data_IF_354427429474
#
_entry.id   IF_354427429474
#
_cell.length_a   1.000
_cell.length_b   1.000
_cell.length_c   1.000
_cell.angle_alpha   90.00
_cell.angle_beta   90.00
_cell.angle_gamma   90.00
#
_symmetry.space_group_name_H-M   'P 1'
#
loop_
_entity.id
_entity.type
_entity.pdbx_description
1 polymer ?
#
# COMPACT_ATOMS: atom_id res chain seq x y z
N UNK A 1 13.48 -4.19 2.25
CA UNK A 1 14.64 -4.23 2.95
C UNK A 1 15.31 -5.13 3.77
N UNK A 2 15.59 -4.65 5.09
CA UNK A 2 16.31 -5.93 5.77
C UNK A 2 15.53 -6.81 6.58
N UNK A 3 14.28 -6.24 6.85
CA UNK A 3 12.92 -7.20 7.28
C UNK A 3 12.50 -7.99 6.45
N UNK A 4 11.52 -7.46 5.07
CA UNK A 4 11.40 -8.50 4.28
C UNK A 4 12.45 -9.44 3.53
N UNK A 5 13.76 -9.14 4.06
CA UNK A 5 15.19 -10.19 2.94
C UNK A 5 14.76 -11.41 3.70
N UNK A 6 15.09 -11.20 5.03
CA UNK A 6 14.76 -12.28 6.44
C UNK A 6 13.52 -12.73 6.26
N UNK A 7 11.80 -12.36 6.30
CA UNK A 7 10.86 -12.67 5.96
C UNK A 7 10.84 -14.02 4.31
N UNK A 8 11.05 -12.87 3.60
CA UNK A 8 11.10 -13.81 2.25
C UNK A 8 12.21 -14.86 2.48
N UNK A 9 13.19 -14.86 2.86
CA UNK A 9 14.03 -16.57 3.12
C UNK A 9 13.53 -17.25 3.78
N UNK A 10 12.44 -16.82 4.84
CA UNK A 10 12.46 -17.78 5.99
C UNK A 10 10.81 -18.43 5.84
N UNK A 11 10.25 -17.47 4.28
CA UNK A 11 8.92 -18.25 3.84
C UNK A 11 9.09 -19.43 3.04
N UNK A 12 10.31 -19.20 1.76
CA UNK A 12 10.75 -20.23 1.20
C UNK A 12 11.44 -21.49 1.99
N UNK A 13 11.98 -21.25 2.80
CA UNK A 13 12.89 -22.29 3.61
C UNK A 13 11.36 -23.19 4.50
N UNK A 14 10.56 -22.40 5.11
CA UNK A 14 9.37 -22.92 5.72
C UNK A 14 8.34 -23.90 4.30
N UNK A 15 8.59 -23.50 3.34
CA UNK A 15 7.66 -24.25 1.81
C UNK A 15 6.87 -23.87 1.25
N UNK A 16 6.80 -22.32 1.84
CA UNK A 16 5.45 -21.65 1.33
C UNK A 16 6.21 -21.39 -0.22
N UNK A 17 5.53 -21.61 -1.05
CA UNK A 17 5.30 -21.63 -2.84
C UNK A 17 4.80 -20.17 -3.53
N UNK A 18 4.06 -19.30 -3.17
CA UNK A 18 3.01 -18.67 -3.70
C UNK A 18 3.57 -17.46 -3.10
N UNK A 19 4.30 -16.66 -3.78
CA UNK A 19 4.76 -15.41 -3.04
C UNK A 19 4.58 -14.20 -3.79
N UNK A 20 3.90 -13.46 -3.37
CA UNK A 20 3.54 -11.57 -4.21
C UNK A 20 4.92 -10.77 -2.98
N UNK A 21 5.72 -10.13 -3.58
CA UNK A 21 6.83 -9.24 -3.30
C UNK A 21 6.48 -8.10 -4.13
N UNK A 22 6.06 -7.09 -3.37
CA UNK A 22 5.99 -5.50 -3.58
C UNK A 22 6.82 -4.47 -3.09
N UNK A 23 7.35 -4.03 -3.89
CA UNK A 23 8.60 -2.61 -3.03
C UNK A 23 9.37 -2.05 -4.59
N UNK A 24 9.01 -0.60 -4.80
CA UNK A 24 9.42 0.20 -5.58
C UNK A 24 10.98 0.44 -5.38
N UNK A 25 11.88 0.32 -4.60
CA UNK A 25 13.16 0.63 -4.08
C UNK A 25 14.06 -0.53 -5.17
N UNK A 26 15.38 0.33 -5.34
CA UNK A 26 16.79 -0.19 -5.59
C UNK A 26 17.56 -0.91 -4.90
N UNK A 27 18.60 -1.72 -4.77
CA UNK A 27 19.28 -2.32 -4.24
C UNK A 27 20.36 -1.20 -4.40
N UNK A 28 20.89 -0.83 -2.76
CA UNK A 28 21.65 0.15 -2.44
C UNK A 28 22.83 -0.32 -1.77
N UNK A 29 24.00 0.45 -1.89
CA UNK A 29 24.93 -0.10 -0.92
C UNK A 29 24.67 -0.19 0.85
N UNK A 30 24.34 0.78 1.12
CA UNK A 30 23.76 0.73 2.80
C UNK A 30 23.30 -0.40 3.05
N UNK A 31 22.33 -0.82 1.77
CA UNK A 31 21.10 -2.17 2.03
C UNK A 31 22.37 -3.49 2.32
N UNK A 32 23.45 -3.95 2.07
CA UNK A 32 24.45 -4.83 2.22
C UNK A 32 24.71 -5.30 3.42
N UNK A 33 24.67 -4.37 4.23
CA UNK A 33 25.25 -4.53 5.45
C UNK A 33 24.42 -5.74 6.54
N UNK A 34 22.41 -5.26 6.24
CA UNK A 34 21.57 -6.13 6.55
C UNK A 34 20.65 -6.80 6.09
N UNK A 35 21.28 -7.24 4.34
CA UNK A 35 20.20 -7.68 3.53
C UNK A 35 20.63 -8.89 2.75
N UNK A 36 20.71 -9.91 3.31
CA UNK A 36 21.43 -11.26 3.04
C UNK A 36 21.02 -11.69 1.82
N UNK A 37 19.59 -10.96 0.95
CA UNK A 37 19.85 -11.53 -0.57
C UNK A 37 20.47 -10.60 -1.41
N UNK A 38 20.73 -9.61 -1.03
CA UNK A 38 21.54 -8.74 -2.10
C UNK A 38 22.85 -8.97 -2.11
N UNK A 39 23.57 -8.37 -3.39
CA UNK A 39 24.68 -8.54 -3.30
C UNK A 39 25.36 -7.05 -3.97
N UNK A 40 26.71 -7.39 -3.57
CA UNK A 40 27.17 -5.72 -4.28
C UNK A 40 26.96 -5.52 -5.81
N UNK A 41 27.24 -6.47 -6.55
CA UNK A 41 26.81 -6.57 -8.49
C UNK A 41 25.42 -5.94 -8.55
N UNK A 42 24.39 -6.09 -7.24
CA UNK A 42 22.90 -5.97 -7.59
C UNK A 42 22.97 -4.21 -7.17
N UNK A 43 24.19 -3.87 -6.18
CA UNK A 43 23.93 -2.35 -5.52
C UNK A 43 24.74 -1.42 -6.34
N UNK A 44 25.88 -2.03 -7.31
CA UNK A 44 26.47 -1.64 -8.34
C UNK A 44 26.01 -1.49 -9.61
N UNK A 45 24.61 -1.88 -9.81
CA UNK A 45 23.43 -1.93 -10.94
C UNK A 45 22.35 -1.57 -10.83
N UNK A 46 21.97 -0.55 -9.61
CA UNK A 46 21.20 -0.33 -9.08
C UNK A 46 19.78 -0.79 -9.37
N UNK A 47 19.81 -2.82 -9.36
CA UNK A 47 18.71 -3.29 -9.57
C UNK A 47 17.52 -3.16 -8.76
N UNK A 48 16.04 -3.28 -9.36
CA UNK A 48 14.98 -3.29 -8.55
C UNK A 48 15.15 -4.33 -7.12
N UNK A 49 15.01 -3.93 -5.92
CA UNK A 49 14.85 -4.79 -5.02
C UNK A 49 13.72 -6.10 -5.84
N UNK A 50 12.79 -6.05 -5.58
CA UNK A 50 11.67 -7.12 -6.08
C UNK A 50 12.09 -8.22 -7.47
N UNK A 51 12.88 -7.77 -8.21
CA UNK A 51 13.65 -8.81 -9.23
C UNK A 51 14.67 -9.50 -8.08
N UNK A 52 15.34 -8.81 -7.74
CA UNK A 52 16.69 -9.56 -7.27
C UNK A 52 16.09 -10.62 -6.15
N UNK A 53 15.17 -10.37 -5.04
CA UNK A 53 14.84 -11.06 -4.45
C UNK A 53 14.36 -12.47 -5.43
N UNK A 54 13.38 -12.25 -6.27
CA UNK A 54 12.74 -13.14 -6.92
C UNK A 54 13.60 -13.90 -7.48
N UNK A 55 14.82 -13.88 -8.17
CA UNK A 55 15.85 -14.38 -8.54
C UNK A 55 16.49 -15.44 -7.78
N UNK A 56 16.81 -14.55 -6.37
CA UNK A 56 17.68 -15.18 -5.20
C UNK A 56 16.16 -16.67 -4.68
N UNK A 57 15.24 -15.96 -4.38
CA UNK A 57 14.30 -17.29 -3.77
C UNK A 57 14.49 -18.57 -4.99
N UNK A 58 14.49 -18.26 -5.95
CA UNK A 58 13.82 -19.21 -7.70
C UNK A 58 15.83 -20.14 -6.68
N UNK A 59 16.77 -19.50 -6.27
CA UNK A 59 17.70 -20.42 -6.02
C UNK A 59 17.69 -21.20 -4.75
N UNK A 60 17.13 -20.71 -3.69
CA UNK A 60 17.09 -21.21 -2.69
C UNK A 60 15.75 -22.42 -3.11
N UNK A 61 14.90 -22.40 -3.63
CA UNK A 61 13.84 -23.47 -4.14
C UNK A 61 13.59 -23.34 -5.35
N UNK A 62 13.54 -24.37 -6.27
CA UNK A 62 12.58 -24.22 -7.71
C UNK A 62 11.08 -24.11 -7.69
N UNK A 63 10.72 -24.56 -6.07
CA UNK A 63 9.69 -24.59 -6.48
C UNK A 63 8.46 -23.39 -5.85
N UNK A 64 9.23 -22.76 -5.88
CA UNK A 64 8.51 -21.18 -5.29
C UNK A 64 8.47 -20.31 -6.91
N UNK A 65 6.95 -19.87 -6.47
CA UNK A 65 6.28 -18.68 -7.76
C UNK A 65 6.67 -17.74 -7.03
N UNK A 66 7.19 -16.44 -7.47
CA UNK A 66 7.43 -15.22 -7.15
C UNK A 66 6.97 -14.43 -8.00
N UNK A 67 5.53 -13.67 -7.80
CA UNK A 67 5.01 -12.44 -8.79
C UNK A 67 6.11 -11.51 -8.08
N UNK A 68 6.39 -10.55 -9.01
CA UNK A 68 6.83 -9.12 -8.10
C UNK A 68 6.15 -8.22 -8.88
N UNK A 69 5.97 -6.95 -7.70
CA UNK A 69 5.79 -5.57 -7.57
C UNK A 69 6.28 -4.59 -8.04
N UNK A 70 7.04 -3.98 -9.16
CA UNK A 70 7.76 -2.66 -8.79
C UNK A 70 6.88 -1.50 -8.28
N UNK A 71 6.66 -1.45 -7.63
CA UNK A 71 5.00 -0.03 -6.99
C UNK A 71 5.16 -0.18 -6.10
N UNK A 72 4.51 1.09 -5.22
CA UNK A 72 4.29 1.52 -3.76
C UNK A 72 2.63 0.78 -3.55
N UNK A 73 2.83 0.27 -2.35
CA UNK A 73 1.73 -0.66 -1.64
C UNK A 73 0.34 -0.07 -1.85
N UNK A 74 0.59 1.19 -1.31
CA UNK A 74 -0.46 2.35 -1.54
C UNK A 74 -1.52 2.54 -2.53
N UNK A 75 -0.85 2.14 -3.44
CA UNK A 75 -1.32 2.83 -5.13
C UNK A 75 -1.51 1.29 -6.01
N UNK A 76 -0.28 0.94 -6.26
CA UNK A 76 0.22 -0.15 -7.39
C UNK A 76 -0.34 -1.30 -6.76
N UNK A 77 -1.09 -1.70 -6.31
CA UNK A 77 -1.84 -2.79 -5.81
C UNK A 77 -2.98 -2.88 -5.66
N UNK A 78 -4.03 -3.84 -6.33
CA UNK A 78 -5.55 -4.06 -6.02
C UNK A 78 -5.76 -4.73 -5.13
N UNK A 79 -6.98 -4.13 -5.07
CA UNK A 79 -7.85 -4.87 -3.68
C UNK A 79 -8.19 -6.30 -3.69
N UNK A 80 -8.59 -6.69 -5.16
CA UNK A 80 -8.84 -7.84 -5.88
C UNK A 80 -7.41 -8.73 -5.72
N UNK A 81 -6.44 -8.67 -5.62
CA UNK A 81 -4.86 -9.17 -5.73
C UNK A 81 -4.77 -9.39 -4.00
N UNK A 82 -4.88 -8.33 -3.26
CA UNK A 82 -4.87 -8.86 -1.56
C UNK A 82 -6.19 -9.65 -1.51
N UNK A 83 -7.49 -9.93 -1.85
CA UNK A 83 -8.12 -10.89 -1.39
C UNK A 83 -7.95 -12.39 -2.27
N UNK A 84 -7.13 -12.55 -2.84
CA UNK A 84 -6.34 -13.69 -3.25
C UNK A 84 -5.13 -14.08 -2.27
N UNK A 85 -4.89 -13.47 -1.36
CA UNK A 85 -3.64 -14.29 -0.08
C UNK A 85 -3.85 -14.73 1.13
N UNK A 86 -3.78 -15.23 1.74
CA UNK A 86 -4.14 -15.80 2.78
C UNK A 86 -3.36 -15.10 3.87
N UNK A 87 -2.28 -14.28 4.14
CA UNK A 87 -1.98 -13.50 4.68
C UNK A 87 -1.09 -12.19 4.13
N UNK A 88 -0.92 -11.25 4.70
CA UNK A 88 -0.23 -10.03 4.05
C UNK A 88 1.16 -9.72 5.21
N UNK A 89 2.42 -10.05 5.22
CA UNK A 89 3.41 -9.63 5.77
C UNK A 89 4.15 -8.03 5.97
N UNK A 90 3.67 -7.40 6.82
CA UNK A 90 4.49 -5.32 6.54
C UNK A 90 5.70 -5.75 6.89
N UNK A 91 6.37 -5.50 5.75
CA UNK A 91 8.07 -5.60 5.99
C UNK A 91 8.36 -3.85 5.67
N UNK A 92 7.52 -2.81 6.34
CA UNK A 92 7.62 -1.45 6.51
C UNK A 92 8.05 -0.58 6.97
N UNK A 93 8.74 0.57 6.51
CA UNK A 93 9.50 1.49 7.15
C UNK A 93 8.58 2.97 8.00
N UNK A 94 7.57 3.04 6.86
CA UNK A 94 6.35 4.23 7.11
C UNK A 94 5.29 3.85 7.68
N UNK A 95 4.91 5.23 8.54
CA UNK A 95 3.74 5.04 9.45
C UNK A 95 2.44 5.15 8.07
N UNK A 96 2.63 5.52 7.11
CA UNK A 96 1.68 5.56 5.88
C UNK A 96 1.49 4.30 5.17
N UNK A 97 2.60 3.46 5.11
CA UNK A 97 2.40 1.85 4.27
C UNK A 97 1.62 1.48 4.75
N UNK A 98 2.25 1.81 6.50
CA UNK A 98 1.66 0.13 7.79
C UNK A 98 0.04 0.89 7.86
N UNK A 99 -0.33 1.73 7.51
CA UNK A 99 -2.06 2.30 7.28
C UNK A 99 -2.62 2.26 6.23
N UNK A 100 -1.82 2.09 4.80
CA UNK A 100 -2.67 1.42 3.31
C UNK A 100 -2.69 -0.07 3.56
N UNK A 101 -1.42 -0.60 4.30
CA UNK A 101 -2.02 -1.89 4.59
C UNK A 101 -2.99 -2.35 4.90
N UNK A 102 -3.20 -2.11 6.50
CA UNK A 102 -4.50 -1.89 7.24
C UNK A 102 -5.43 -1.82 6.27
N UNK A 103 -5.77 -0.60 5.84
CA UNK A 103 -6.93 -0.59 5.01
C UNK A 103 -7.33 -1.56 3.78
N UNK A 104 -6.60 -1.78 2.98
CA UNK A 104 -6.31 -3.19 2.25
C UNK A 104 -6.77 -4.50 2.99
N UNK A 105 -6.21 -4.83 3.85
CA UNK A 105 -6.62 -5.58 5.14
C UNK A 105 -8.12 -6.16 5.27
N UNK A 106 -8.43 -4.62 5.90
CA UNK A 106 -9.44 -4.32 6.63
C UNK A 106 -10.59 -5.20 5.40
N UNK A 107 -10.84 -3.97 4.40
CA UNK A 107 -11.26 -4.12 3.33
C UNK A 107 -11.82 -5.53 2.23
N UNK A 108 -10.21 -6.14 2.30
CA UNK A 108 -10.36 -7.18 2.14
C UNK A 108 -10.51 -8.49 2.27
N UNK A 109 -11.01 -8.55 3.73
CA UNK A 109 -10.78 -9.64 4.78
C UNK A 109 -9.65 -10.75 4.88
N UNK A 110 -8.43 -9.98 4.66
CA UNK A 110 -7.54 -10.71 5.13
C UNK A 110 -6.18 -10.15 6.27
N UNK A 111 -5.98 -11.19 7.06
CA UNK A 111 -5.35 -10.61 8.06
C UNK A 111 -3.97 -10.07 7.63
N UNK A 112 -3.07 -9.40 8.64
CA UNK A 112 -1.80 -9.22 8.32
C UNK A 112 -1.15 -8.80 9.38
N UNK A 113 0.46 -9.29 9.15
CA UNK A 113 1.58 -9.49 10.40
C UNK A 113 2.41 -8.07 9.90
N UNK A 114 2.61 -7.73 11.23
CA UNK A 114 3.57 -5.94 11.29
C UNK A 114 4.97 -6.29 12.22
N UNK A 115 5.86 -6.12 11.58
CA UNK A 115 7.32 -5.98 12.27
C UNK A 115 7.62 -4.27 11.94
N UNK A 116 8.03 -3.99 12.81
CA UNK A 116 9.38 -3.06 13.12
C UNK A 116 10.18 -3.25 13.86
N UNK A 117 11.55 -2.20 13.30
CA UNK A 117 13.14 -2.17 14.07
C UNK A 117 13.63 -1.02 14.33
N UNK A 118 13.81 -0.59 15.44
CA UNK A 118 14.41 0.40 15.77
C UNK A 118 15.86 0.16 16.53
N UNK A 119 16.57 0.29 15.69
CA UNK A 119 18.13 -0.02 16.23
C UNK A 119 18.67 -1.73 16.94
N UNK A 120 18.56 -1.73 18.59
CA UNK A 120 18.69 -3.24 18.59
C UNK A 120 17.62 -3.06 19.44
N UNK A 121 16.05 -2.86 19.22
CA UNK A 121 14.88 -3.02 19.55
C UNK A 121 13.87 -3.35 18.29
N UNK A 122 12.58 -4.23 18.62
CA UNK A 122 12.08 -4.80 17.12
C UNK A 122 10.25 -5.33 18.34
N UNK A 123 9.62 -5.19 17.32
CA UNK A 123 8.09 -5.69 17.72
C UNK A 123 7.56 -6.21 16.62
N UNK A 124 6.57 -7.02 16.87
CA UNK A 124 5.61 -7.63 16.06
C UNK A 124 4.31 -8.06 16.56
N UNK A 125 3.73 -7.55 15.34
CA UNK A 125 1.94 -7.21 15.67
C UNK A 125 1.20 -8.32 14.79
N UNK A 126 0.09 -8.80 15.09
CA UNK A 126 -1.03 -9.30 14.44
C UNK A 126 -2.11 -8.62 14.34
N UNK A 127 -2.56 -8.18 13.13
CA UNK A 127 -4.10 -7.75 12.70
C UNK A 127 -5.00 -8.13 11.99
N UNK A 128 -6.05 -8.58 12.55
CA UNK A 128 -7.35 -9.18 11.95
C UNK A 128 -8.63 -7.98 11.57
N UNK A 129 -9.21 -8.65 10.61
CA UNK A 129 -10.38 -8.01 10.07
C UNK A 129 -11.74 -8.29 11.35
N UNK A 130 -12.41 -7.92 11.94
CA UNK A 130 -13.47 -7.86 12.77
C UNK A 130 -12.63 -7.75 14.16
N UNK A 131 -11.25 -7.68 14.40
CA UNK A 131 -11.04 -7.93 15.59
C UNK A 131 -10.11 -6.51 16.64
N UNK A 132 -9.27 -5.95 15.56
CA UNK A 132 -8.37 -4.86 15.72
C UNK A 132 -7.32 -4.59 14.36
N UNK A 133 -7.17 -3.24 14.75
CA UNK A 133 -6.71 -3.10 13.44
C UNK A 133 -5.63 -1.57 14.00
N UNK A 134 -4.54 -1.36 12.81
CA UNK A 134 -3.67 -0.81 12.94
C UNK A 134 -4.20 0.92 13.25
N UNK A 135 -4.93 1.34 12.77
CA UNK A 135 -5.60 2.45 12.67
C UNK A 135 -6.36 2.81 13.74
N UNK A 136 -7.00 1.73 14.77
CA UNK A 136 -7.51 1.66 16.39
C UNK A 136 -6.27 2.40 17.39
N UNK A 137 -4.98 2.15 16.63
CA UNK A 137 -3.79 2.11 17.50
C UNK A 137 -3.09 3.42 17.38
N UNK A 138 -3.44 4.31 16.35
CA UNK A 138 -3.15 5.65 15.97
C UNK A 138 -3.46 6.49 16.87
N UNK A 139 -4.58 6.90 17.26
CA UNK A 139 -5.28 8.00 17.99
C UNK A 139 -5.95 8.92 16.95
N UNK A 140 -7.19 10.27 17.81
CA UNK A 140 -6.92 11.08 16.95
C UNK A 140 -5.81 11.88 16.27
N UNK A 141 -4.85 12.32 16.96
CA UNK A 141 -3.61 12.53 16.58
C UNK A 141 -3.02 11.95 15.66
N UNK A 142 -2.45 10.90 16.15
CA UNK A 142 -2.05 10.06 14.42
C UNK A 142 -3.08 9.90 13.29
N UNK A 143 -3.97 10.20 13.09
CA UNK A 143 -4.81 9.41 12.27
C UNK A 143 -4.98 11.35 11.61
N UNK A 144 -4.83 12.49 12.47
CA UNK A 144 -4.52 14.03 11.38
C UNK A 144 -3.26 13.97 11.09
N UNK A 145 -2.26 13.62 11.62
CA UNK A 145 -0.74 13.09 11.34
C UNK A 145 -1.10 12.86 9.68
N UNK A 146 -1.44 11.38 9.64
CA UNK A 146 -1.54 11.01 8.42
C UNK A 146 -2.36 11.53 7.76
N UNK A 147 -3.36 11.61 7.98
CA UNK A 147 -4.46 12.92 7.32
C UNK A 147 -3.45 14.17 6.32
N UNK A 148 -2.75 14.68 7.15
CA UNK A 148 -2.01 15.81 6.60
C UNK A 148 -1.06 14.98 5.92
N UNK A 149 -0.43 13.73 5.36
CA UNK A 149 0.17 13.39 4.56
C UNK A 149 -0.28 12.57 3.39
N UNK A 150 -1.98 12.48 3.76
CA UNK A 150 -2.96 12.63 1.92
C UNK A 150 -2.67 13.35 1.07
N UNK A 151 -2.85 12.71 0.03
CA UNK A 151 -2.12 13.91 -1.52
C UNK A 151 -3.63 14.72 -1.77
N UNK A 152 -4.69 14.78 -0.67
CA UNK A 152 -5.83 15.73 -0.89
C UNK A 152 -5.34 17.10 -0.29
N UNK A 153 -4.71 17.68 0.02
CA UNK A 153 -4.49 18.97 -0.01
C UNK A 153 -3.43 19.70 -0.17
N UNK A 154 -2.73 19.05 -1.39
CA UNK A 154 -1.38 19.91 -1.82
C UNK A 154 -0.19 19.53 -1.24
N UNK A 155 0.62 18.90 -2.36
CA UNK A 155 1.88 18.59 -2.02
C UNK A 155 2.15 18.47 -0.26
N UNK A 156 2.67 16.65 -0.40
CA UNK A 156 2.98 16.66 0.62
C UNK A 156 4.36 16.57 0.52
N UNK A 157 5.10 17.81 1.17
CA UNK A 157 6.36 17.35 1.36
C UNK A 157 6.78 16.01 2.06
N UNK A 158 7.48 15.05 1.46
CA UNK A 158 7.94 13.82 1.77
C UNK A 158 9.05 14.99 3.04
N UNK A 159 8.89 14.95 4.54
CA UNK A 159 9.30 14.83 4.88
C UNK A 159 11.13 14.29 4.58
N UNK A 160 11.76 14.72 4.19
CA UNK A 160 13.10 14.00 4.10
C UNK A 160 13.07 13.23 5.40
N UNK A 161 13.02 12.01 5.22
CA UNK A 161 12.85 11.17 6.48
C UNK A 161 14.27 11.59 7.66
N UNK A 162 14.17 12.07 8.57
CA UNK A 162 15.30 12.23 9.65
C UNK A 162 15.87 10.92 9.10
N UNK A 163 17.08 10.48 8.70
CA UNK A 163 17.84 9.47 8.80
C UNK A 163 16.64 8.03 9.44
N UNK A 164 17.03 7.11 8.48
CA UNK A 164 16.23 5.72 8.65
C UNK A 164 16.88 5.31 9.74
N UNK A 165 15.90 5.00 10.66
CA UNK A 165 16.22 4.15 11.85
C UNK A 165 17.19 3.09 11.83
N UNK A 166 18.41 3.56 12.51
CA UNK A 166 19.59 2.66 12.62
C UNK A 166 18.90 1.10 12.51
N UNK A 167 19.41 0.32 11.87
CA UNK A 167 18.48 -1.41 11.56
C UNK A 167 19.44 -2.36 11.44
N UNK A 168 19.89 -2.82 12.55
CA UNK A 168 20.78 -4.69 12.57
C UNK A 168 20.20 -5.66 11.40
N UNK A 169 21.17 -6.23 10.95
CA UNK A 169 20.76 -7.59 10.49
C UNK A 169 19.91 -8.63 11.71
N UNK A 170 20.79 -8.52 12.82
CA UNK A 170 20.40 -9.37 13.90
C UNK A 170 18.58 -9.05 14.91
N UNK A 171 18.48 -8.30 14.77
CA UNK A 171 17.33 -7.21 15.48
C UNK A 171 16.37 -7.73 14.10
N UNK A 172 16.87 -7.47 12.88
CA UNK A 172 15.92 -7.78 11.32
C UNK A 172 15.80 -9.50 11.38
N UNK A 173 16.60 -10.35 11.42
CA UNK A 173 16.50 -11.79 11.10
C UNK A 173 15.83 -12.53 12.78
N UNK A 174 15.88 -12.01 13.88
CA UNK A 174 14.98 -11.80 15.17
C UNK A 174 12.84 -11.94 14.62
N UNK A 175 12.65 -10.53 14.15
CA UNK A 175 11.63 -10.07 14.12
C UNK A 175 10.85 -10.64 13.10
N UNK A 176 11.71 -11.20 11.46
CA UNK A 176 11.48 -11.23 10.33
C UNK A 176 11.02 -12.74 10.61
N UNK A 177 12.01 -13.85 11.28
CA UNK A 177 11.44 -15.18 12.00
C UNK A 177 10.09 -15.16 12.48
N UNK A 178 10.12 -14.18 13.73
CA UNK A 178 8.42 -14.52 14.48
C UNK A 178 7.38 -13.96 13.37
N UNK A 179 7.27 -12.52 12.27
CA UNK A 179 6.29 -12.69 11.48
C UNK A 179 6.42 -13.88 10.70
N UNK A 180 6.81 -14.56 9.89
CA UNK A 180 6.75 -15.56 9.32
C UNK A 180 6.24 -17.02 10.37
N UNK A 181 6.53 -16.89 11.80
CA UNK A 181 6.22 -17.76 12.67
C UNK A 181 4.49 -17.54 12.94
N UNK A 182 4.12 -16.19 12.70
CA UNK A 182 2.94 -15.72 12.76
C UNK A 182 2.03 -15.47 11.84
N UNK A 183 2.77 -15.40 10.54
CA UNK A 183 1.71 -16.17 9.43
C UNK A 183 1.51 -17.25 9.26
N UNK A 184 2.55 -18.16 9.72
CA UNK A 184 2.22 -19.94 9.65
C UNK A 184 0.70 -19.93 10.40
N UNK A 185 0.82 -19.21 11.90
CA UNK A 185 -0.13 -19.85 12.55
C UNK A 185 -1.69 -19.33 12.10
N UNK A 186 -1.66 -18.06 11.77
CA UNK A 186 -2.59 -17.64 10.85
C UNK A 186 -2.87 -18.58 9.47
N UNK A 187 -2.37 -19.01 8.78
CA UNK A 187 -2.49 -19.85 7.88
C UNK A 187 -2.79 -21.29 8.15
N UNK A 188 -2.29 -21.63 8.91
CA UNK A 188 -2.56 -23.09 9.86
C UNK A 188 -2.71 -22.78 11.13
N UNK A 189 -3.65 -22.60 11.66
CA UNK A 189 -4.45 -22.37 12.92
C UNK A 189 -4.06 -23.80 14.22
N UNK A 190 -3.56 -24.89 13.99
CA UNK A 190 -3.42 -25.73 14.25
C UNK A 190 -1.62 -25.92 14.99
N UNK A 191 -0.88 -24.58 14.37
CA UNK A 191 0.45 -24.51 14.39
C UNK A 191 0.55 -23.72 16.06
N UNK A 192 -0.62 -22.89 16.68
CA UNK A 192 -0.61 -22.32 17.85
C UNK A 192 -1.32 -20.52 18.02
N UNK A 193 -1.32 -20.33 18.93
CA UNK A 193 -2.00 -19.12 19.16
C UNK A 193 -1.73 -17.92 18.39
N UNK A 194 -1.88 -17.66 17.68
CA UNK A 194 -1.33 -15.93 17.22
C UNK A 194 -1.21 -14.53 18.20
N UNK A 195 -0.56 -13.93 17.72
CA UNK A 195 0.27 -12.60 18.57
C UNK A 195 -1.47 -11.81 18.62
N UNK A 196 -2.76 -12.39 17.77
CA UNK A 196 -3.90 -11.04 17.58
C UNK A 196 -4.08 -10.60 18.87
N UNK A 197 -4.35 -9.15 18.51
CA UNK A 197 -4.56 -9.06 19.82
C UNK A 197 -3.65 -8.62 21.16
N UNK A 198 -2.23 -8.42 20.60
CA UNK A 198 -0.95 -8.52 21.03
C UNK A 198 0.17 -8.20 20.50
N UNK A 199 1.09 -7.43 21.34
CA UNK A 199 2.26 -7.08 20.20
C UNK A 199 3.25 -7.77 20.98
N UNK A 200 4.28 -8.38 20.70
CA UNK A 200 5.65 -9.04 21.03
C UNK A 200 6.93 -7.59 20.94
N UNK A 201 7.58 -7.26 21.72
CA UNK A 201 7.90 -6.51 21.99
C UNK A 201 9.73 -7.15 22.44
N UNK A 202 10.71 -7.28 21.29
CA UNK A 202 12.08 -7.38 21.68
C UNK A 202 13.15 -6.41 22.11
N UNK A 203 14.21 -6.42 23.08
CA UNK A 203 14.92 -5.54 23.99
C UNK A 203 16.08 -6.42 24.03
N UNK A 204 16.99 -5.73 22.72
CA UNK A 204 18.14 -6.44 22.24
C UNK A 204 19.09 -5.80 23.16
N UNK A 205 18.71 -4.68 23.42
CA UNK A 205 20.24 -4.28 24.75
C UNK A 205 20.17 -4.85 25.94
N UNK A 206 18.93 -5.30 26.70
CA UNK A 206 18.59 -6.28 27.65
C UNK A 206 18.72 -8.09 27.08
N UNK A 207 18.25 -7.92 26.24
CA UNK A 207 18.19 -9.24 25.58
C UNK A 207 16.76 -10.20 26.25
N UNK A 208 15.99 -9.00 26.57
CA UNK A 208 14.31 -9.91 26.92
C UNK A 208 13.61 -9.57 25.97
N UNK A 209 12.17 -10.10 26.02
CA UNK A 209 10.91 -10.70 24.80
C UNK A 209 10.24 -10.33 25.78
N UNK A 210 8.68 -9.46 25.63
CA UNK A 210 7.89 -9.18 26.08
C UNK A 210 6.28 -9.32 25.69
N UNK A 211 5.51 -9.91 25.92
CA UNK A 211 3.89 -9.83 25.13
C UNK A 211 3.26 -9.31 25.92
N UNK A 212 2.46 -8.39 25.48
CA UNK A 212 1.73 -7.35 26.14
C UNK A 212 0.32 -7.42 25.43
N UNK A 213 -0.96 -6.77 26.13
CA UNK A 213 -2.20 -6.41 25.11
C UNK A 213 -1.84 -5.55 24.65
N UNK A 214 -2.13 -5.66 23.49
CA UNK A 214 -2.59 -4.24 22.47
C UNK A 214 -3.75 -3.68 22.46
N UNK A 215 -3.93 -2.24 22.04
CA UNK A 215 -5.53 -1.46 22.40
C UNK A 215 -6.49 -2.29 21.58
N UNK A 216 -7.98 -2.28 22.67
CA UNK A 216 -8.62 -2.89 21.94
C UNK A 216 -9.24 -2.62 20.27
N UNK A 217 -10.49 -3.61 19.97
CA UNK A 217 -11.40 -2.74 18.83
C UNK A 217 -11.47 -1.42 18.88
N UNK A 218 -11.72 0.03 18.40
CA UNK A 218 -12.34 0.85 18.45
C UNK A 218 -13.47 0.84 17.74
N UNK A 219 -15.17 0.72 18.14
CA UNK A 219 -15.77 0.58 17.45
C UNK A 219 -16.21 1.68 16.28
N UNK A 220 -15.76 2.93 16.94
CA UNK A 220 -15.92 4.36 15.93
C UNK A 220 -14.87 4.04 14.69
N UNK A 221 -13.77 3.14 14.64
CA UNK A 221 -12.54 3.50 13.92
C UNK A 221 -13.48 3.55 12.67
N UNK A 222 -12.85 4.38 11.71
CA UNK A 222 -13.18 4.38 10.31
C UNK A 222 -12.81 3.44 9.40
N UNK A 223 -11.68 2.74 9.82
CA UNK A 223 -11.28 1.67 8.75
C UNK A 223 -11.27 0.16 8.92
N UNK A 224 -12.35 0.08 9.69
CA UNK A 224 -13.32 -1.16 9.91
C UNK A 224 -14.10 -1.88 8.63
N UNK A 225 -14.16 -1.23 7.66
CA UNK A 225 -15.15 -1.08 6.56
C UNK A 225 -14.39 -2.52 5.59
N UNK A 226 -15.51 -3.79 5.60
CA UNK A 226 -14.97 -4.91 4.69
C UNK A 226 -15.74 -4.49 3.24
N UNK A 227 -15.51 -4.63 2.53
CA UNK A 227 -15.96 -4.23 0.77
C UNK A 227 -16.37 -5.54 0.53
N UNK A 228 -17.62 -5.85 0.83
CA UNK A 228 -18.53 -7.11 0.64
C UNK A 228 -20.22 -6.78 0.57
N UNK A 229 -20.47 -7.17 -0.24
CA UNK A 229 -20.38 -8.69 -1.45
C UNK A 229 -19.58 -7.65 -2.27
N UNK A 230 -18.21 -8.62 -3.03
CA UNK A 230 -18.26 -8.34 -4.24
C UNK A 230 -18.51 -8.95 -5.80
N UNK A 231 -18.84 -8.17 -6.62
CA UNK A 231 -20.18 -8.54 -7.61
C UNK A 231 -18.24 -8.41 -8.85
N UNK A 232 -18.31 -9.75 -9.28
CA UNK A 232 -18.03 -9.43 -10.79
C UNK A 232 -18.27 -8.70 -11.75
N UNK A 233 -17.45 -8.14 -12.77
CA UNK A 233 -17.51 -6.95 -13.64
C UNK A 233 -16.97 -7.41 -14.96
N UNK A 234 -17.55 -7.18 -15.88
CA UNK A 234 -16.68 -6.78 -17.42
C UNK A 234 -16.24 -5.92 -18.27
N UNK A 235 -15.93 -5.21 -16.85
CA UNK A 235 -15.47 -3.39 -17.13
C UNK A 235 -13.80 -3.57 -16.52
N UNK A 236 -13.03 -3.16 -17.69
CA UNK A 236 -11.28 -3.47 -17.59
C UNK A 236 -10.56 -2.17 -17.30
N UNK A 237 -10.04 -2.08 -16.17
CA UNK A 237 -8.83 -0.81 -16.31
C UNK A 237 -8.09 -0.20 -17.25
N UNK A 238 -8.52 -0.95 -18.47
CA UNK A 238 -8.04 -0.28 -20.11
C UNK A 238 -9.24 0.36 -20.82
N UNK A 239 -10.62 0.43 -20.27
CA UNK A 239 -11.52 1.26 -20.72
C UNK A 239 -11.61 2.91 -20.41
N UNK A 240 -11.98 3.29 -20.90
CA UNK A 240 -12.07 4.78 -20.89
C UNK A 240 -13.12 5.00 -19.70
N UNK A 241 -13.16 5.97 -18.70
CA UNK A 241 -13.93 6.69 -17.78
C UNK A 241 -15.38 6.80 -18.46
N UNK A 242 -15.75 7.38 -19.70
CA UNK A 242 -16.55 6.96 -20.03
C UNK A 242 -17.89 5.38 -20.33
N UNK A 243 -16.87 4.40 -20.66
CA UNK A 243 -17.37 3.66 -21.40
C UNK A 243 -17.84 2.58 -20.00
N UNK A 244 -16.55 2.90 -18.68
CA UNK A 244 -17.14 2.59 -18.06
C UNK A 244 -18.31 2.78 -17.09
N UNK A 245 -17.96 3.91 -16.71
CA UNK A 245 -19.84 4.47 -15.88
C UNK A 245 -21.00 4.50 -16.99
N UNK A 246 -20.80 4.34 -18.76
CA UNK A 246 -21.87 3.36 -19.51
C UNK A 246 -22.50 2.63 -18.89
N UNK A 247 -21.30 1.79 -19.19
CA UNK A 247 -21.53 0.10 -19.03
C UNK A 247 -22.34 -0.21 -17.58
N UNK A 248 -21.75 0.44 -16.01
CA UNK A 248 -22.52 0.24 -14.94
C UNK A 248 -24.08 0.60 -14.85
N UNK A 249 -24.14 2.08 -15.70
CA UNK A 249 -25.05 2.38 -15.74
C UNK A 249 -26.20 1.53 -16.69
N UNK A 250 -25.89 0.79 -17.44
CA UNK A 250 -26.29 -0.15 -18.06
C UNK A 250 -26.70 -1.11 -17.38
N UNK A 251 -25.88 -2.07 -16.88
CA UNK A 251 -26.29 -3.58 -15.51
C UNK A 251 -27.34 -3.10 -14.62
N UNK A 252 -27.03 -1.81 -14.29
CA UNK A 252 -28.33 -1.18 -13.38
C UNK A 252 -29.21 -0.45 -13.83
N UNK A 253 -29.75 -0.36 -15.16
CA UNK A 253 -30.67 0.28 -15.40
C UNK A 253 -31.36 1.54 -15.13
N UNK A 254 -29.99 2.25 -14.95
CA UNK A 254 -29.71 3.68 -14.76
C UNK A 254 -29.12 5.02 -15.30
N UNK A 255 -29.97 6.16 -15.50
CA UNK A 255 -29.32 7.31 -15.56
C UNK A 255 -27.78 7.30 -15.95
N UNK A 256 -27.35 7.08 -14.00
CA UNK A 256 -26.16 7.86 -14.03
C UNK A 256 -25.44 6.80 -12.49
N UNK A 257 -23.90 6.72 -12.66
CA UNK A 257 -23.51 6.08 -11.56
C UNK A 257 -22.31 6.61 -11.06
N UNK A 258 -21.78 6.57 -10.22
CA UNK A 258 -20.01 7.30 -9.45
C UNK A 258 -19.38 6.31 -8.84
N UNK A 259 -18.39 6.22 -10.05
CA UNK A 259 -16.99 5.89 -9.60
C UNK A 259 -16.10 6.74 -8.51
N UNK A 260 -16.39 5.87 -7.22
CA UNK A 260 -15.38 6.44 -6.31
C UNK A 260 -13.72 6.30 -6.23
N UNK A 261 -13.26 6.93 -6.37
CA UNK A 261 -11.67 6.54 -6.43
C UNK A 261 -10.93 6.72 -4.98
N UNK A 262 -10.38 5.65 -4.15
CA UNK A 262 -10.50 5.00 -2.74
C UNK A 262 -9.09 5.31 -2.32
N UNK A 263 -7.97 4.68 -3.21
CA UNK A 263 -6.80 4.91 -3.38
C UNK A 263 -6.19 6.55 -3.38
N UNK A 264 -6.29 6.91 -4.13
CA UNK A 264 -5.84 8.24 -4.48
C UNK A 264 -6.74 9.50 -5.19
N UNK A 265 -6.68 10.73 -5.49
CA UNK A 265 -7.50 11.12 -6.32
C UNK A 265 -7.21 11.84 -7.38
N UNK A 266 -7.74 12.16 -8.38
CA UNK A 266 -7.59 12.66 -9.87
C UNK A 266 -7.18 13.87 -9.68
N UNK A 267 -5.90 14.60 -10.19
CA UNK A 267 -6.02 16.21 -10.13
C UNK A 267 -5.45 17.30 -11.18
N UNK A 268 -6.41 18.18 -11.71
CA UNK A 268 -6.14 19.21 -12.65
C UNK A 268 -5.88 20.09 -11.32
N UNK A 269 -4.70 20.95 -12.43
CA UNK A 269 -4.11 22.28 -11.91
C UNK A 269 -4.02 23.09 -13.26
N UNK A 270 -5.00 24.34 -13.13
CA UNK A 270 -4.61 25.03 -13.73
C UNK A 270 -3.92 26.73 -13.75
N UNK A 271 -2.97 26.65 -14.29
CA UNK A 271 -2.17 28.13 -14.54
C UNK A 271 -2.63 28.92 -15.37
N UNK A 272 -2.58 30.48 -14.84
CA UNK A 272 -2.38 31.66 -16.14
C UNK A 272 -0.81 31.95 -16.31
N UNK A 273 -0.39 31.78 -16.96
CA UNK A 273 1.08 32.28 -18.02
C UNK A 273 0.84 34.05 -18.30
N UNK A 274 1.91 34.83 -17.85
CA UNK A 274 1.68 36.48 -18.30
C UNK A 274 0.88 36.66 -20.00
N UNK A 275 0.53 35.99 -20.77
CA UNK A 275 -0.41 36.32 -21.99
C UNK A 275 -1.83 35.44 -22.23
N UNK A 276 -1.74 35.56 -20.48
CA UNK A 276 -3.40 34.32 -20.64
C UNK A 276 -3.47 33.33 -21.13
N UNK A 277 -2.23 32.54 -21.26
CA UNK A 277 -1.99 31.17 -21.80
C UNK A 277 -2.21 30.14 -20.73
N UNK A 278 -3.43 29.27 -20.59
CA UNK A 278 -3.98 28.56 -19.93
C UNK A 278 -3.58 27.10 -19.91
N UNK A 279 -2.58 26.37 -18.84
CA UNK A 279 -2.21 25.08 -18.92
C UNK A 279 -2.71 24.36 -18.15
N UNK A 280 -2.73 23.22 -18.23
CA UNK A 280 -4.19 22.46 -17.76
C UNK A 280 -3.30 21.58 -17.34
N UNK A 281 -2.55 20.74 -16.38
CA UNK A 281 -2.35 19.80 -16.21
C UNK A 281 -2.72 18.99 -15.13
N UNK A 282 -3.20 17.39 -15.76
CA UNK A 282 -3.82 16.37 -15.10
C UNK A 282 -3.08 14.95 -14.94
N UNK A 283 -3.54 14.46 -13.93
CA UNK A 283 -2.30 13.16 -13.17
C UNK A 283 -3.07 12.96 -11.98
N UNK A 284 -2.96 11.37 -11.86
CA UNK A 284 -3.29 10.79 -10.58
C UNK A 284 -2.21 11.61 -9.16
N UNK A 285 -2.72 11.98 -7.92
CA UNK A 285 -2.76 12.91 -6.79
C UNK A 285 -1.35 12.80 -6.26
N UNK A 286 -1.18 11.45 -6.62
CA UNK A 286 0.70 11.08 -6.06
C UNK A 286 1.52 11.59 -7.15
N UNK A 287 0.88 11.49 -8.46
CA UNK A 287 2.25 12.03 -9.57
C UNK A 287 2.64 13.28 -9.17
N UNK A 288 1.67 14.04 -8.44
CA UNK A 288 1.73 15.84 -8.67
C UNK A 288 3.24 16.11 -8.35
N UNK A 289 3.77 15.87 -6.90
CA UNK A 289 4.90 16.12 -6.69
C UNK A 289 5.96 15.92 -7.60
N UNK A 290 6.19 14.82 -8.14
CA UNK A 290 7.20 14.11 -9.46
C UNK A 290 6.74 15.27 -10.32
N UNK A 291 5.88 15.40 -11.32
CA UNK A 291 5.59 16.73 -11.73
C UNK A 291 5.55 18.19 -11.62
N UNK A 292 5.78 18.13 -10.57
CA UNK A 292 5.59 20.06 -9.88
C UNK A 292 7.39 20.10 -9.85
N UNK A 293 8.02 18.95 -9.50
CA UNK A 293 9.58 19.12 -9.50
C UNK A 293 10.28 19.29 -10.52
N UNK A 294 9.52 18.56 -11.62
CA UNK A 294 10.43 18.21 -13.36
C UNK A 294 9.87 19.26 -14.31
N UNK A 295 8.92 19.45 -14.36
CA UNK A 295 8.11 20.07 -15.11
C UNK A 295 8.81 22.58 -15.24
N UNK A 296 9.51 22.49 -16.45
CA UNK A 296 9.88 23.40 -16.78
C UNK A 296 7.81 24.59 -17.05
N UNK A 297 7.42 23.65 -17.28
CA UNK A 297 5.51 24.83 -17.32
C UNK A 297 5.40 25.07 -16.08
N UNK A 298 5.81 24.57 -14.47
CA UNK A 298 5.47 25.19 -14.00
C UNK A 298 6.66 25.37 -12.58
N UNK A 299 7.56 25.51 -13.30
CA UNK A 299 8.77 25.92 -12.72
C UNK A 299 8.68 26.94 -12.36
N UNK A 300 8.92 27.60 -11.17
CA UNK A 300 8.43 29.14 -10.41
C UNK A 300 7.92 29.54 -10.18
N UNK A 301 6.38 28.78 -10.42
CA UNK A 301 5.16 29.34 -10.02
C UNK A 301 5.00 29.05 -8.52
N UNK A 302 4.41 29.44 -7.22
CA UNK A 302 4.29 29.25 -6.32
C UNK A 302 2.87 28.68 -6.59
N UNK A 303 2.68 27.00 -5.67
CA UNK A 303 1.32 26.24 -5.47
C UNK A 303 0.28 27.19 -4.97
N UNK A 304 0.36 28.05 -4.26
CA UNK A 304 -0.96 28.85 -4.04
C UNK A 304 -1.00 29.91 -5.26
N UNK A 305 -0.40 30.11 -6.52
CA UNK A 305 -1.05 30.45 -7.57
C UNK A 305 -1.35 29.54 -8.82
N UNK A 306 -1.72 28.37 -8.21
CA UNK A 306 -2.39 27.59 -9.03
C UNK A 306 -4.10 27.12 -8.76
N UNK A 307 -4.72 26.86 -9.24
CA UNK A 307 -6.01 26.55 -9.02
C UNK A 307 -6.35 25.09 -9.33
N UNK A 308 -6.37 24.52 -8.51
CA UNK A 308 -6.47 22.97 -7.78
C UNK A 308 -7.80 22.20 -8.38
N UNK A 309 -8.25 21.61 -8.97
CA UNK A 309 -9.74 20.70 -8.61
C UNK A 309 -9.26 19.26 -8.63
N UNK A 310 -9.79 18.88 -7.48
CA UNK A 310 -9.80 17.51 -6.72
C UNK A 310 -10.68 16.44 -7.08
N UNK A 311 -10.66 15.60 -7.86
CA UNK A 311 -11.64 14.37 -7.94
C UNK A 311 -11.73 13.00 -7.22
N UNK A 312 -12.63 13.10 -7.01
CA UNK A 312 -12.25 11.57 -6.28
C UNK A 312 -13.68 10.65 -6.12
N UNK A 313 -14.82 11.50 -6.74
CA UNK A 313 -16.21 10.97 -7.46
C UNK A 313 -16.12 11.27 -8.68
N UNK A 314 -15.71 10.68 -9.71
CA UNK A 314 -16.04 10.02 -10.93
C UNK A 314 -17.52 10.03 -11.71
N UNK A 315 -18.20 11.14 -11.90
CA UNK A 315 -19.54 10.74 -12.98
C UNK A 315 -19.50 11.20 -13.81
N UNK A 316 -20.60 11.86 -14.92
CA UNK A 316 -20.91 11.63 -16.27
C UNK A 316 -20.05 13.42 -16.36
N UNK A 317 -20.06 14.34 -15.21
CA UNK A 317 -20.05 15.64 -15.02
C UNK A 317 -18.46 15.70 -14.99
N UNK A 318 -17.53 14.26 -14.92
CA UNK A 318 -16.07 14.48 -14.87
C UNK A 318 -15.23 14.86 -16.27
N UNK A 319 -14.58 15.85 -16.16
CA UNK A 319 -15.01 16.39 -17.77
C UNK A 319 -13.23 15.75 -18.54
N UNK A 320 -13.08 14.76 -17.86
CA UNK A 320 -12.21 13.50 -18.76
C UNK A 320 -12.25 12.39 -18.89
N UNK A 321 -13.47 12.21 -19.65
CA UNK A 321 -14.26 10.66 -19.70
C UNK A 321 -13.40 10.05 -21.02
N UNK A 322 -12.59 10.68 -21.45
CA UNK A 322 -11.58 9.21 -22.37
C UNK A 322 -10.78 9.09 -21.76
N UNK A 323 -9.75 9.43 -20.44
CA UNK A 323 -9.46 8.84 -19.70
C UNK A 323 -9.70 7.50 -19.60
N UNK A 324 -8.35 5.98 -19.58
CA UNK A 324 -8.43 4.96 -18.78
C UNK A 324 -8.72 4.81 -17.73
N UNK A 325 -9.17 4.24 -16.60
CA UNK A 325 -9.36 3.87 -15.50
C UNK A 325 -7.90 3.81 -14.75
N UNK A 326 -6.86 2.72 -15.80
CA UNK A 326 -5.55 3.07 -15.28
C UNK A 326 -5.01 4.40 -15.58
N UNK A 327 -5.30 5.11 -16.07
CA UNK A 327 -4.35 7.08 -16.42
C UNK A 327 -5.18 7.46 -15.03
N UNK A 328 -6.41 7.21 -14.75
CA UNK A 328 -6.74 7.82 -13.09
C UNK A 328 -6.09 7.19 -11.74
N UNK A 329 -5.35 6.29 -12.39
CA UNK A 329 -4.36 5.65 -11.28
C UNK A 329 -5.05 4.71 -10.22
N UNK A 330 -6.23 3.98 -11.08
CA UNK A 330 -6.26 2.54 -10.51
C UNK A 330 -5.80 1.46 -11.02
N UNK A 331 -4.91 0.48 -10.48
CA UNK A 331 -4.30 -0.54 -10.56
C UNK A 331 -5.17 -1.80 -11.20
N UNK A 332 -4.37 -2.59 -11.81
CA UNK A 332 -5.00 -3.99 -11.98
C UNK A 332 -5.73 -4.75 -11.08
N UNK A 333 -6.34 -6.02 -11.04
CA UNK A 333 -7.02 -6.71 -10.42
C UNK A 333 -7.17 -5.55 -9.18
N UNK A 334 -7.90 -4.65 -9.45
CA UNK A 334 -8.31 -3.97 -8.30
C UNK A 334 -9.67 -4.32 -8.38
N UNK A 335 -10.27 -3.54 -7.27
CA UNK A 335 -12.12 -3.58 -6.32
C UNK A 335 -12.35 -2.35 -6.33
N UNK A 336 -13.15 -1.58 -7.38
CA UNK A 336 -13.64 -0.28 -7.09
C UNK A 336 -15.15 -0.32 -6.57
N UNK A 337 -15.47 1.20 -5.63
CA UNK A 337 -16.62 1.43 -5.37
C UNK A 337 -17.16 1.83 -6.40
N UNK A 338 -18.81 1.68 -6.84
CA UNK A 338 -19.65 2.50 -7.45
C UNK A 338 -20.55 2.68 -6.67
N UNK A 339 -21.11 4.16 -6.79
CA UNK A 339 -22.64 4.43 -6.21
C UNK A 339 -23.85 4.59 -7.03
N UNK A 340 -25.15 3.78 -6.82
CA UNK A 340 -25.94 3.51 -7.68
C UNK A 340 -27.36 3.93 -6.75
N UNK A 341 -28.01 4.59 -7.24
CA UNK A 341 -28.82 5.37 -6.75
C UNK A 341 -28.71 4.99 -4.72
N UNK A 342 -27.47 6.08 -4.13
CA UNK A 342 -27.33 6.45 -2.95
C UNK A 342 -26.63 4.95 -2.41
N UNK A 343 -26.50 3.89 -3.34
CA UNK A 343 -26.24 2.67 -2.43
C UNK A 343 -25.09 2.02 -3.44
N UNK A 344 -23.66 1.43 -2.46
CA UNK A 344 -22.78 1.52 -3.03
C UNK A 344 -22.31 0.00 -3.45
N UNK A 345 -21.70 -0.13 -4.67
CA UNK A 345 -21.39 -1.59 -4.68
C UNK A 345 -20.24 -1.85 -4.58
N UNK A 346 -19.15 -3.18 -4.98
CA UNK A 346 -17.91 -3.87 -5.14
C UNK A 346 -17.47 -4.40 -6.47
N UNK A 347 -16.75 -3.76 -7.08
CA UNK A 347 -16.46 -4.77 -8.43
C UNK A 347 -15.21 -5.00 -8.67
N UNK A 348 -14.94 -6.50 -8.69
CA UNK A 348 -13.72 -6.47 -9.43
C UNK A 348 -13.37 -6.08 -10.79
N UNK A 349 -12.15 -5.42 -11.50
CA UNK A 349 -11.82 -5.52 -12.58
C UNK A 349 -11.33 -6.24 -13.21
#
# INVERSE_FOLDING_TARGET
GALGNEVLKNLVLMGITHIVAVDFDVVESGNLSRSVLFSKADAERQRLKVEVVAERLRQISPYVDVRTICGDIAYDVGLGLIRQMDVIIGCVDSRWARYCINRLSMRAGIPWVDGAINGLEGTARVFMPGKNCYACNLGPEGLKDLARRMPCSGIIRREEQAGSAPTTSIVASIIGAIEVQEALKLIQPEAGTSLCGRMLYYDGEHTTVRVADYQAYDDDCPEHEEWTPVRPTSVRVTQTVGEALQQWACEFHVESVTLCLSNDCFVDYVSRRDNDERITVMLPGRAVEAFVGQSDALRGLPLSALYQHEYRHVGYDFPYQDLTLTQLGIPQEDIVRVIVDEQEYYFEL
#
